data_IF_009606883140
#
_entry.id   IF_009606883140
#
_cell.length_a   1.000
_cell.length_b   1.000
_cell.length_c   1.000
_cell.angle_alpha   90.00
_cell.angle_beta   90.00
_cell.angle_gamma   90.00
#
_symmetry.space_group_name_H-M   'P 1'
#
loop_
_entity.id
_entity.type
_entity.pdbx_description
1 polymer ?
#
# COMPACT_ATOMS: atom_id res chain seq x y z
N UNK A 1 10.95 -62.85 29.03
CA UNK A 1 11.05 -61.60 29.17
C UNK A 1 12.57 -60.71 28.96
N UNK A 2 12.35 -60.05 27.79
CA UNK A 2 13.52 -58.98 27.59
C UNK A 2 13.12 -57.48 27.59
N UNK A 3 14.04 -56.85 28.69
CA UNK A 3 14.14 -55.78 29.13
C UNK A 3 13.78 -54.78 27.97
N UNK A 4 12.48 -53.53 27.75
CA UNK A 4 12.78 -52.62 27.24
C UNK A 4 13.69 -51.24 27.87
N UNK A 5 14.64 -51.34 27.08
CA UNK A 5 16.18 -50.21 27.67
C UNK A 5 15.21 -48.87 27.43
N UNK A 6 15.08 -48.11 28.47
CA UNK A 6 14.51 -47.28 28.09
C UNK A 6 15.73 -45.81 27.35
N UNK A 7 15.28 -45.45 26.30
CA UNK A 7 15.87 -44.43 25.53
C UNK A 7 15.58 -42.69 25.84
N UNK A 8 15.95 -42.66 27.12
CA UNK A 8 16.69 -41.50 27.58
C UNK A 8 17.40 -40.54 27.01
N UNK A 9 17.35 -39.72 25.71
CA UNK A 9 18.43 -39.39 24.80
C UNK A 9 17.93 -37.92 25.40
N UNK A 10 18.98 -36.91 25.85
CA UNK A 10 19.07 -35.68 26.31
C UNK A 10 18.21 -34.89 25.28
N UNK A 11 16.99 -34.46 26.16
CA UNK A 11 16.30 -33.58 24.88
C UNK A 11 17.02 -32.49 24.34
N UNK A 12 17.20 -32.12 23.09
CA UNK A 12 17.81 -31.01 22.87
C UNK A 12 16.73 -30.00 22.99
N UNK A 13 17.16 -28.96 23.75
CA UNK A 13 16.40 -27.36 23.81
C UNK A 13 16.64 -27.11 22.62
N UNK A 14 15.59 -26.97 21.74
CA UNK A 14 15.10 -25.97 20.64
C UNK A 14 15.34 -24.87 20.71
N UNK A 15 16.25 -23.90 20.60
CA UNK A 15 15.56 -22.88 20.54
C UNK A 15 14.61 -22.00 19.55
N UNK A 16 13.55 -22.14 20.51
CA UNK A 16 12.60 -21.32 19.49
C UNK A 16 12.46 -20.07 20.17
N UNK A 17 13.01 -19.80 18.54
CA UNK A 17 12.96 -17.60 18.71
C UNK A 17 11.50 -17.28 18.55
N UNK A 18 11.53 -16.34 19.21
CA UNK A 18 10.39 -15.56 19.64
C UNK A 18 9.48 -15.35 18.61
N UNK A 19 8.11 -15.42 17.94
CA UNK A 19 7.49 -14.99 16.77
C UNK A 19 8.05 -13.79 16.41
N UNK A 20 8.71 -13.29 14.83
CA UNK A 20 8.79 -12.11 14.46
C UNK A 20 10.47 -11.74 14.50
N UNK A 21 11.49 -12.72 15.27
CA UNK A 21 12.98 -12.58 15.48
C UNK A 21 13.28 -12.63 14.48
N UNK A 22 13.35 -13.73 13.11
CA UNK A 22 14.03 -13.43 12.35
C UNK A 22 13.88 -12.62 11.26
N UNK A 23 12.54 -11.58 11.41
CA UNK A 23 12.12 -10.64 10.78
C UNK A 23 13.25 -9.48 10.85
N UNK A 24 13.03 -9.04 12.39
CA UNK A 24 13.95 -8.23 12.80
C UNK A 24 15.16 -8.21 12.55
N UNK A 25 15.77 -9.65 12.51
CA UNK A 25 17.27 -9.37 12.07
C UNK A 25 17.41 -9.33 10.82
N UNK A 26 16.49 -9.86 10.39
CA UNK A 26 16.83 -9.11 8.60
C UNK A 26 16.63 -7.80 8.63
N UNK A 27 15.62 -6.80 8.65
CA UNK A 27 15.58 -5.76 9.11
C UNK A 27 16.54 -4.98 9.91
N UNK A 28 17.78 -5.21 10.67
CA UNK A 28 18.58 -5.10 11.23
C UNK A 28 19.81 -4.91 10.84
N UNK A 29 19.86 -6.64 9.64
CA UNK A 29 20.89 -6.80 9.00
C UNK A 29 21.00 -5.47 7.62
N UNK A 30 19.94 -5.53 7.35
CA UNK A 30 19.63 -4.36 5.97
C UNK A 30 19.99 -2.93 6.33
N UNK A 31 19.66 -2.82 7.13
CA UNK A 31 20.00 -1.38 7.49
C UNK A 31 20.99 -1.05 8.24
N UNK A 32 21.79 -1.90 8.62
CA UNK A 32 23.26 -2.48 8.92
C UNK A 32 24.30 -2.64 7.66
N UNK A 33 23.57 -3.05 6.57
CA UNK A 33 24.68 -3.16 5.08
C UNK A 33 24.09 -1.93 4.81
N UNK A 34 23.13 -1.34 4.64
CA UNK A 34 22.79 0.38 3.93
C UNK A 34 23.51 1.63 4.75
N UNK A 35 23.51 0.95 6.02
CA UNK A 35 24.80 2.07 7.10
C UNK A 35 26.24 1.85 6.82
N UNK A 36 26.63 0.53 6.38
CA UNK A 36 27.79 0.72 5.88
C UNK A 36 28.06 0.86 4.21
N UNK A 37 27.49 0.94 3.52
CA UNK A 37 27.71 0.88 1.81
C UNK A 37 27.06 1.90 1.51
N UNK A 38 26.12 3.47 2.45
CA UNK A 38 25.74 4.52 2.04
C UNK A 38 26.48 5.48 3.37
N UNK A 39 27.42 5.70 2.99
CA UNK A 39 28.12 6.74 3.55
C UNK A 39 26.83 8.17 3.78
N UNK A 40 26.59 8.39 5.23
CA UNK A 40 25.19 9.20 5.04
C UNK A 40 23.71 9.13 5.11
N UNK A 41 23.68 7.44 5.30
CA UNK A 41 22.46 6.85 5.35
C UNK A 41 21.65 7.28 6.09
N UNK A 42 21.99 7.93 7.34
CA UNK A 42 21.47 8.13 8.44
C UNK A 42 20.95 9.69 8.36
N UNK A 43 21.52 10.59 7.95
CA UNK A 43 21.77 11.65 7.61
C UNK A 43 20.29 11.91 7.18
N UNK A 44 19.67 13.38 8.21
CA UNK A 44 18.72 13.96 7.69
C UNK A 44 19.00 15.57 7.53
N UNK A 45 18.74 16.37 5.94
CA UNK A 45 18.94 17.92 6.28
C UNK A 45 17.27 18.47 5.73
N UNK A 46 17.49 19.27 6.89
CA UNK A 46 16.50 20.19 6.50
C UNK A 46 16.55 21.52 5.04
N UNK A 47 16.22 21.61 4.20
CA UNK A 47 16.27 22.48 3.08
C UNK A 47 15.44 22.68 2.00
N UNK A 48 14.96 24.41 2.08
CA UNK A 48 13.97 24.75 1.78
C UNK A 48 12.58 24.44 2.71
N UNK A 49 12.49 24.35 3.83
CA UNK A 49 10.92 23.89 4.46
C UNK A 49 10.89 22.63 4.44
N UNK A 50 11.65 21.73 3.68
CA UNK A 50 11.47 20.32 4.02
C UNK A 50 12.48 19.28 4.04
N UNK A 51 12.46 17.81 5.08
CA UNK A 51 13.23 17.24 5.09
C UNK A 51 13.85 16.08 4.24
N UNK A 52 14.93 15.68 4.04
CA UNK A 52 15.24 15.30 3.03
C UNK A 52 16.77 14.38 3.54
N UNK A 53 16.91 13.10 2.98
CA UNK A 53 17.53 12.05 3.05
C UNK A 53 17.15 10.50 3.10
N UNK A 54 17.69 9.22 3.06
CA UNK A 54 17.41 8.47 2.62
C UNK A 54 16.45 8.15 3.78
N UNK A 55 16.22 8.13 5.09
CA UNK A 55 15.30 7.74 5.61
C UNK A 55 13.84 8.51 5.10
N UNK A 56 13.84 9.37 5.04
CA UNK A 56 12.51 10.61 4.35
C UNK A 56 12.31 9.78 3.22
N UNK A 57 13.27 9.73 1.91
CA UNK A 57 12.83 8.91 0.52
C UNK A 57 12.41 7.55 1.01
N UNK A 58 12.73 6.99 1.81
CA UNK A 58 12.13 5.23 2.29
C UNK A 58 10.79 5.82 2.59
N UNK A 59 10.55 6.59 3.90
CA UNK A 59 9.33 6.84 4.24
C UNK A 59 8.03 7.19 2.98
N UNK A 60 8.49 8.44 2.21
CA UNK A 60 7.91 8.68 0.80
C UNK A 60 7.74 7.87 -0.12
N UNK A 61 8.63 7.04 -0.35
CA UNK A 61 8.28 5.86 -1.07
C UNK A 61 7.28 4.47 -0.40
N UNK A 62 7.62 4.19 1.05
CA UNK A 62 6.50 3.54 1.73
C UNK A 62 5.13 4.05 1.80
N UNK A 63 5.26 5.38 1.42
CA UNK A 63 3.64 6.18 2.01
C UNK A 63 2.43 5.62 0.84
N UNK A 64 2.51 5.68 -0.53
CA UNK A 64 1.55 4.82 -1.20
C UNK A 64 1.60 3.62 -0.85
N UNK A 65 2.14 2.87 -0.58
CA UNK A 65 2.14 1.37 -0.70
C UNK A 65 1.53 1.32 1.18
N UNK A 66 1.73 1.83 1.70
CA UNK A 66 1.15 2.10 3.34
C UNK A 66 -0.14 2.34 2.96
N UNK A 67 -0.58 3.09 2.54
CA UNK A 67 -2.33 3.72 1.78
C UNK A 67 -3.38 2.57 1.41
N UNK A 68 -2.33 2.18 0.44
CA UNK A 68 -2.93 0.58 -0.12
C UNK A 68 -2.81 -0.39 0.82
N UNK A 69 -2.08 -0.63 1.46
CA UNK A 69 -1.94 -1.44 2.69
C UNK A 69 -3.06 -1.29 3.47
N UNK A 70 -3.54 -0.22 4.51
CA UNK A 70 -4.93 0.24 4.84
C UNK A 70 -5.82 -0.06 4.31
N UNK A 71 -6.55 0.21 3.19
CA UNK A 71 -7.84 0.43 2.25
C UNK A 71 -7.33 -1.76 2.43
N UNK A 72 -6.56 -2.36 1.99
CA UNK A 72 -6.04 -3.71 2.00
C UNK A 72 -6.24 -4.96 2.96
N UNK A 73 -6.25 -4.41 4.37
CA UNK A 73 -6.73 -4.65 5.84
C UNK A 73 -8.29 -4.67 5.68
N UNK A 74 -8.92 -4.12 5.02
CA UNK A 74 -10.52 -3.76 4.60
C UNK A 74 -10.67 -5.80 3.62
N UNK A 75 -10.15 -5.79 2.83
CA UNK A 75 -10.34 -6.53 1.96
C UNK A 75 -10.20 -7.84 2.74
N UNK A 76 -8.92 -8.19 2.98
CA UNK A 76 -8.49 -9.56 4.00
C UNK A 76 -9.31 -9.92 5.66
N UNK A 77 -9.81 -8.63 5.91
CA UNK A 77 -10.76 -8.58 7.28
C UNK A 77 -12.09 -9.44 6.95
N UNK A 78 -12.70 -8.86 5.48
CA UNK A 78 -13.96 -9.29 5.25
C UNK A 78 -14.16 -10.94 4.45
N UNK A 79 -12.79 -11.96 4.82
CA UNK A 79 -12.33 -13.17 3.97
C UNK A 79 -11.90 -12.81 2.39
N UNK A 80 -12.18 -11.67 1.61
CA UNK A 80 -11.38 -11.82 0.38
C UNK A 80 -9.96 -11.59 -0.03
N UNK A 81 -9.98 -11.69 -0.91
CA UNK A 81 -8.09 -11.36 -1.20
C UNK A 81 -8.36 -10.53 -2.40
N UNK A 82 -8.02 -9.52 -2.91
CA UNK A 82 -7.58 -8.44 -3.74
C UNK A 82 -6.68 -8.27 -4.40
N UNK A 83 -6.08 -8.69 -5.76
CA UNK A 83 -5.21 -8.83 -6.55
C UNK A 83 -5.05 -7.77 -7.63
N UNK A 84 -6.32 -6.76 -7.35
CA UNK A 84 -6.43 -5.71 -8.73
C UNK A 84 -5.68 -4.39 -8.18
N UNK A 85 -5.34 -4.34 -7.19
CA UNK A 85 -5.09 -2.97 -6.79
C UNK A 85 -4.12 -2.33 -7.63
N UNK A 86 -2.68 -2.91 -8.30
CA UNK A 86 -2.10 -2.37 -9.00
C UNK A 86 -2.89 -1.96 -10.06
N UNK A 87 -4.11 -2.21 -10.85
CA UNK A 87 -4.58 -2.05 -11.71
C UNK A 87 -5.77 -1.40 -11.72
N UNK A 88 -6.54 -1.18 -10.52
CA UNK A 88 -7.34 -0.10 -10.18
C UNK A 88 -6.04 1.48 -10.16
N UNK A 89 -4.68 1.03 -9.09
CA UNK A 89 -3.73 2.29 -9.32
C UNK A 89 -3.72 2.91 -10.85
N UNK A 90 -3.14 1.96 -11.48
CA UNK A 90 -3.26 2.28 -13.28
C UNK A 90 -3.74 2.97 -13.93
N UNK A 91 -5.73 3.03 -13.46
CA UNK A 91 -6.47 3.33 -13.85
C UNK A 91 -6.63 4.52 -13.23
N UNK A 92 -6.82 4.51 -12.18
CA UNK A 92 -7.08 5.93 -11.32
C UNK A 92 -5.65 7.01 -11.71
N UNK A 93 -4.63 6.69 -11.78
CA UNK A 93 -3.48 7.22 -12.26
C UNK A 93 -3.90 8.11 -13.56
N UNK A 94 -3.87 6.96 -14.85
CA UNK A 94 -4.11 7.62 -16.10
C UNK A 94 -5.61 8.37 -16.16
N UNK A 95 -6.56 8.00 -15.49
CA UNK A 95 -7.57 8.84 -15.24
C UNK A 95 -7.06 10.54 -15.34
N UNK A 96 -6.28 10.14 -13.92
CA UNK A 96 -5.46 11.59 -13.51
C UNK A 96 -4.75 12.48 -14.39
N UNK A 97 -4.26 11.64 -14.85
CA UNK A 97 -3.15 12.43 -16.08
C UNK A 97 -3.65 12.70 -17.11
N UNK A 98 -4.92 12.16 -17.72
CA UNK A 98 -5.55 12.75 -18.76
C UNK A 98 -6.67 13.62 -18.74
N UNK A 99 -7.02 13.55 -17.46
CA UNK A 99 -7.47 15.09 -16.95
C UNK A 99 -7.27 15.99 -16.57
N UNK A 100 -5.58 15.89 -16.35
CA UNK A 100 -4.75 16.77 -16.07
C UNK A 100 -4.16 17.33 -17.27
N UNK A 101 -3.68 17.01 -18.39
CA UNK A 101 -3.58 17.54 -19.55
C UNK A 101 -4.80 17.75 -20.41
N UNK A 102 -5.93 17.44 -20.06
CA UNK A 102 -6.89 18.53 -20.40
C UNK A 102 -7.67 19.72 -19.88
N UNK A 103 -6.53 20.19 -19.05
CA UNK A 103 -6.89 21.33 -18.41
C UNK A 103 -7.75 21.49 -17.33
N UNK A 104 -8.10 20.77 -17.04
CA UNK A 104 -9.22 20.24 -15.48
C UNK A 104 -8.21 20.89 -14.35
N UNK A 105 -9.21 21.64 -13.63
CA UNK A 105 -8.59 21.88 -12.07
C UNK A 105 -8.46 20.48 -11.46
N UNK A 106 -7.66 20.65 -10.32
CA UNK A 106 -7.09 19.96 -9.15
C UNK A 106 -8.18 19.49 -8.31
N UNK A 107 -9.26 19.86 -8.01
CA UNK A 107 -10.55 18.83 -7.49
C UNK A 107 -11.00 17.93 -8.35
N UNK A 108 -11.24 18.77 -9.76
CA UNK A 108 -12.28 17.95 -10.31
C UNK A 108 -11.30 16.50 -11.08
N UNK A 109 -9.87 16.53 -10.94
CA UNK A 109 -8.80 15.67 -11.23
C UNK A 109 -9.49 14.38 -10.01
N UNK A 110 -8.97 14.92 -8.81
CA UNK A 110 -8.88 14.03 -7.78
C UNK A 110 -10.36 13.31 -7.46
N UNK A 111 -11.42 13.87 -7.86
CA UNK A 111 -12.67 13.60 -7.66
C UNK A 111 -12.71 12.60 -9.19
N UNK A 112 -12.08 12.82 -10.40
CA UNK A 112 -12.33 11.47 -10.82
C UNK A 112 -11.76 10.49 -11.35
N UNK A 113 -10.44 10.92 -10.70
CA UNK A 113 -9.21 9.10 -10.26
C UNK A 113 -10.65 8.66 -8.94
N UNK A 114 -10.77 9.40 -8.12
CA UNK A 114 -11.14 8.50 -7.25
C UNK A 114 -12.43 7.96 -7.01
N UNK A 115 -13.03 8.38 -8.16
CA UNK A 115 -14.81 8.09 -8.32
C UNK A 115 -14.42 6.51 -9.88
N UNK A 116 -13.03 6.50 -10.67
CA UNK A 116 -12.64 5.80 -11.93
C UNK A 116 -12.47 4.37 -10.41
N UNK A 117 -11.33 4.71 -9.84
CA UNK A 117 -11.07 3.66 -8.65
C UNK A 117 -12.45 3.30 -7.63
N UNK A 118 -13.48 3.97 -7.34
CA UNK A 118 -14.09 3.16 -6.70
C UNK A 118 -15.48 2.64 -7.60
N UNK A 119 -15.36 3.11 -8.81
CA UNK A 119 -16.10 2.13 -10.08
C UNK A 119 -15.32 0.73 -10.25
N UNK A 120 -14.29 0.68 -10.27
CA UNK A 120 -12.96 -0.34 -10.21
C UNK A 120 -13.73 -1.29 -9.17
N UNK A 121 -13.82 -0.87 -7.83
CA UNK A 121 -14.19 -1.54 -6.66
C UNK A 121 -15.35 -2.20 -6.48
N UNK A 122 -16.17 -1.38 -7.40
CA UNK A 122 -17.44 -1.70 -7.72
C UNK A 122 -17.62 -2.81 -8.17
N UNK A 123 -16.93 -2.79 -9.49
CA UNK A 123 -17.24 -3.51 -10.26
C UNK A 123 -16.67 -5.00 -9.52
N UNK A 124 -15.75 -4.72 -8.70
CA UNK A 124 -15.33 -6.55 -8.31
C UNK A 124 -16.30 -6.51 -7.20
N UNK A 125 -17.26 -5.84 -6.69
CA UNK A 125 -17.74 -5.22 -5.55
C UNK A 125 -19.34 -6.84 -6.21
N UNK A 126 -19.63 -6.32 -7.24
CA UNK A 126 -20.65 -6.76 -7.88
C UNK A 126 -20.72 -8.03 -8.23
N UNK A 127 -19.34 -8.47 -9.11
CA UNK A 127 -19.11 -9.65 -8.86
C UNK A 127 -18.74 -10.64 -8.33
N UNK A 128 -18.60 -10.24 -7.03
CA UNK A 128 -18.24 -10.89 -5.81
C UNK A 128 -19.95 -11.38 -5.37
N UNK A 129 -20.83 -10.10 -5.22
CA UNK A 129 -22.40 -9.70 -4.12
C UNK A 129 -23.28 -10.50 -5.10
N UNK A 130 -23.03 -9.85 -6.61
CA UNK A 130 -24.56 -10.46 -6.67
C UNK A 130 -24.10 -11.87 -7.78
N UNK A 131 -23.23 -12.07 -8.68
CA UNK A 131 -22.44 -13.05 -9.38
C UNK A 131 -22.28 -14.18 -8.41
N UNK A 132 -21.46 -13.94 -7.56
CA UNK A 132 -21.20 -15.00 -6.25
C UNK A 132 -19.91 -15.49 -7.49
N UNK A 133 -19.30 -14.95 -7.66
CA UNK A 133 -17.64 -15.12 -8.20
C UNK A 133 -17.03 -15.11 -6.78
N UNK A 134 -15.80 -15.55 -6.76
CA UNK A 134 -14.65 -15.88 -6.10
C UNK A 134 -14.05 -15.23 -5.68
N UNK A 135 -13.74 -14.20 -4.87
CA UNK A 135 -13.05 -13.04 -4.67
C UNK A 135 -11.70 -12.87 -5.69
N UNK A 136 -10.66 -14.03 -5.36
CA UNK A 136 -9.80 -13.83 -6.22
C UNK A 136 -10.08 -13.78 -7.58
N UNK A 137 -10.91 -14.70 -8.22
CA UNK A 137 -11.19 -14.76 -9.57
C UNK A 137 -11.59 -13.54 -10.25
N UNK A 138 -12.59 -12.53 -9.39
CA UNK A 138 -12.79 -11.85 -9.69
C UNK A 138 -11.74 -10.36 -9.65
N UNK A 139 -11.13 -10.29 -8.72
CA UNK A 139 -9.84 -9.38 -8.25
C UNK A 139 -8.94 -10.02 -9.67
N UNK A 140 -8.44 -11.42 -9.98
CA UNK A 140 -7.81 -11.60 -11.41
C UNK A 140 -8.44 -10.75 -12.55
N UNK A 141 -9.22 -11.09 -12.75
CA UNK A 141 -10.05 -10.64 -13.80
C UNK A 141 -9.84 -9.21 -14.20
N UNK A 142 -10.20 -8.39 -13.38
CA UNK A 142 -9.82 -6.75 -13.20
C UNK A 142 -8.18 -6.15 -13.53
N UNK A 143 -7.27 -7.26 -12.48
CA UNK A 143 -5.95 -7.26 -12.99
C UNK A 143 -5.43 -7.44 -13.92
N UNK A 144 -6.30 -8.44 -14.48
CA UNK A 144 -5.56 -8.39 -16.10
C UNK A 144 -6.34 -7.58 -17.21
N UNK A 145 -7.62 -7.01 -16.90
CA UNK A 145 -7.67 -5.92 -17.78
C UNK A 145 -7.75 -4.86 -17.59
N UNK A 146 -7.03 -4.22 -16.61
CA UNK A 146 -6.66 -2.93 -16.18
C UNK A 146 -6.34 -2.29 -16.97
N UNK A 147 -4.54 -2.93 -17.19
CA UNK A 147 -3.89 -2.56 -17.76
C UNK A 147 -4.44 -1.85 -19.13
N UNK A 148 -5.01 -2.89 -20.10
CA UNK A 148 -5.80 -2.22 -20.85
C UNK A 148 -6.66 -1.44 -20.85
N UNK A 149 -7.25 -0.94 -20.18
CA UNK A 149 -8.34 0.08 -19.57
C UNK A 149 -7.58 1.30 -19.58
N UNK A 150 -6.29 1.50 -18.82
CA UNK A 150 -5.26 2.42 -18.30
C UNK A 150 -4.61 3.00 -19.63
N UNK A 151 -4.32 1.77 -20.94
CA UNK A 151 -3.89 2.08 -22.18
C UNK A 151 -4.76 3.09 -23.08
N UNK A 152 -6.11 2.49 -22.76
CA UNK A 152 -7.14 3.12 -23.36
C UNK A 152 -7.73 4.58 -23.27
N UNK A 153 -7.09 4.51 -21.79
CA UNK A 153 -7.31 6.25 -21.04
C UNK A 153 -6.51 6.93 -21.64
N UNK A 154 -5.42 6.64 -21.55
CA UNK A 154 -3.73 7.02 -22.21
C UNK A 154 -4.06 7.21 -23.46
N UNK A 155 -5.13 6.82 -24.76
CA UNK A 155 -4.54 6.21 -25.86
C UNK A 155 -2.82 5.50 -25.87
N UNK A 156 -2.53 4.87 -25.52
CA UNK A 156 -1.51 4.21 -25.07
C UNK A 156 0.06 5.05 -25.13
N UNK A 157 -0.30 6.36 -24.98
CA UNK A 157 0.95 6.71 -24.80
C UNK A 157 1.11 6.97 -23.35
N UNK A 158 2.64 8.01 -23.36
CA UNK A 158 3.08 8.30 -22.65
C UNK A 158 2.92 9.82 -21.79
N UNK A 159 1.46 9.77 -21.24
CA UNK A 159 1.13 11.17 -20.55
C UNK A 159 1.79 11.92 -19.86
N UNK A 160 2.28 12.72 -19.88
CA UNK A 160 3.12 14.11 -19.26
C UNK A 160 2.70 14.89 -19.06
N UNK A 161 2.57 15.73 -17.60
CA UNK A 161 1.90 16.94 -17.26
C UNK A 161 2.58 17.59 -16.67
N UNK A 162 2.66 18.87 -16.37
CA UNK A 162 3.17 19.47 -15.94
C UNK A 162 2.34 20.30 -14.48
N UNK A 163 1.71 20.02 -14.06
CA UNK A 163 0.84 20.55 -12.61
C UNK A 163 1.79 20.36 -11.51
N UNK A 164 2.03 21.96 -11.19
CA UNK A 164 2.40 22.35 -9.88
C UNK A 164 1.64 21.75 -8.36
N UNK A 165 0.15 21.87 -8.49
CA UNK A 165 -0.49 21.47 -7.55
C UNK A 165 -0.71 20.29 -7.70
N UNK A 166 -0.63 18.95 -8.27
CA UNK A 166 -0.55 17.74 -8.26
C UNK A 166 0.68 17.28 -7.93
N UNK A 167 2.17 17.93 -8.52
CA UNK A 167 3.13 17.43 -8.38
C UNK A 167 3.29 17.94 -6.56
N UNK A 168 2.99 18.45 -6.42
CA UNK A 168 3.17 18.95 -4.74
C UNK A 168 1.90 17.95 -3.98
N UNK A 169 0.60 17.20 -4.20
CA UNK A 169 0.41 16.22 -3.90
C UNK A 169 0.85 15.07 -3.63
N UNK A 170 1.95 14.63 -4.47
CA UNK A 170 2.55 13.09 -5.14
C UNK A 170 4.09 13.29 -4.47
N UNK A 171 4.49 15.00 -4.35
CA UNK A 171 6.09 14.81 -3.99
C UNK A 171 6.19 16.16 -3.28
N UNK A 172 5.59 17.19 -3.13
CA UNK A 172 5.80 18.35 -2.36
C UNK A 172 6.00 18.16 -0.99
N UNK A 173 5.96 19.19 -0.17
CA UNK A 173 5.93 19.41 1.88
C UNK A 173 4.85 19.82 1.95
N UNK A 174 4.57 19.24 3.04
CA UNK A 174 3.85 20.13 3.95
C UNK A 174 4.44 19.61 5.99
N UNK A 175 4.61 20.74 6.09
CA UNK A 175 5.15 20.32 7.69
C UNK A 175 5.98 19.82 7.89
N UNK A 176 6.92 20.37 7.23
CA UNK A 176 7.91 19.63 6.74
C UNK A 176 8.62 17.96 6.65
N UNK A 177 7.40 17.30 6.49
CA UNK A 177 7.53 15.53 5.87
C UNK A 177 6.90 15.64 4.05
N UNK A 178 7.30 14.72 3.67
CA UNK A 178 6.81 14.29 2.25
C UNK A 178 5.01 14.63 2.65
N UNK A 179 4.43 15.33 1.39
CA UNK A 179 2.44 15.05 1.32
C UNK A 179 2.04 14.08 1.33
N UNK A 180 2.55 12.83 0.89
CA UNK A 180 2.32 11.41 1.02
C UNK A 180 2.55 10.82 1.78
N UNK A 181 2.96 11.27 2.69
CA UNK A 181 3.19 10.71 4.28
C UNK A 181 2.54 11.21 5.14
N UNK A 182 1.90 12.37 4.86
CA UNK A 182 0.96 12.91 5.85
C UNK A 182 -0.41 12.78 5.55
N UNK A 183 -0.52 12.36 4.24
CA UNK A 183 -2.13 11.64 3.49
C UNK A 183 -2.22 10.63 4.29
N UNK A 184 -0.71 9.56 4.09
CA UNK A 184 -0.51 8.30 5.03
C UNK A 184 -1.25 8.03 5.86
N UNK A 185 -0.42 8.84 7.19
CA UNK A 185 -0.32 8.97 8.36
C UNK A 185 -2.18 9.93 8.56
N UNK A 186 -2.73 10.34 8.05
CA UNK A 186 -4.10 10.85 8.43
C UNK A 186 -5.07 9.87 7.62
N UNK A 187 -4.68 9.29 6.88
CA UNK A 187 -5.45 8.04 6.69
C UNK A 187 -5.81 6.26 7.21
N UNK A 188 -4.56 6.24 7.85
CA UNK A 188 -3.93 5.39 9.19
C UNK A 188 -4.77 6.11 10.63
N UNK A 189 -4.93 7.16 10.40
CA UNK A 189 -5.50 7.67 12.01
C UNK A 189 -7.34 7.82 11.72
N UNK A 190 -7.63 7.98 10.98
CA UNK A 190 -8.51 7.96 10.51
C UNK A 190 -9.71 6.41 10.22
N UNK A 191 -8.46 5.61 9.71
CA UNK A 191 -9.19 4.16 9.52
C UNK A 191 -9.22 3.49 10.81
N UNK A 192 -7.98 3.67 11.92
CA UNK A 192 -7.97 3.34 13.01
C UNK A 192 -8.98 3.88 14.28
N UNK A 193 -9.20 4.84 13.84
CA UNK A 193 -10.76 5.61 14.48
C UNK A 193 -11.50 4.66 14.23
N UNK A 194 -11.87 4.83 12.90
CA UNK A 194 -13.13 4.41 12.42
C UNK A 194 -12.98 2.68 12.44
N UNK A 195 -11.94 1.68 12.64
CA UNK A 195 -12.15 0.27 13.21
C UNK A 195 -12.24 0.24 14.55
N UNK A 196 -11.62 1.66 15.24
CA UNK A 196 -12.23 1.55 17.36
C UNK A 196 -13.17 1.41 17.08
N UNK A 197 -14.09 2.52 16.38
CA UNK A 197 -15.45 2.70 16.85
C UNK A 197 -16.49 2.24 16.52
N UNK A 198 -16.08 2.03 15.29
CA UNK A 198 -17.94 0.82 14.52
C UNK A 198 -17.97 -0.03 14.13
N UNK A 199 -18.89 -1.13 14.41
CA UNK A 199 -19.23 -2.27 14.03
C UNK A 199 -18.43 -3.15 13.31
N UNK A 200 -17.35 -2.48 12.44
CA UNK A 200 -16.68 -3.54 11.49
C UNK A 200 -15.07 -4.24 12.55
N UNK A 201 -15.64 -3.59 13.99
CA UNK A 201 -14.27 -4.11 14.68
C UNK A 201 -14.92 -5.53 15.37
N UNK A 202 -16.21 -5.19 15.24
CA UNK A 202 -16.47 -6.47 16.15
C UNK A 202 -16.86 -7.85 15.16
N UNK A 203 -17.07 -7.25 13.89
CA UNK A 203 -16.58 -8.01 12.47
C UNK A 203 -15.23 -9.32 12.69
N UNK A 204 -14.46 -7.83 12.78
CA UNK A 204 -12.85 -8.71 12.51
C UNK A 204 -12.45 -9.42 13.98
N UNK A 205 -13.54 -9.45 14.67
CA UNK A 205 -12.84 -10.30 15.86
C UNK A 205 -13.53 -11.31 16.09
N UNK A 206 -14.17 -11.80 15.25
CA UNK A 206 -15.10 -13.39 15.06
C UNK A 206 -14.12 -14.05 14.18
#
# INVERSE_FOLDING_TARGET
MPRSLSQTGPEKRRFTWPKGTPQIIALLLVLLVDSLVAPHFYQVVLQDGRLFGSPIDILNRAAPVALLAIGMTLVIATGGIDLSVGAVMAIAGATAASMTVAGHSLPVVLLAALAAGALAGLWNGILVAVLKIQPFVATLILMVAGRGVAQLITAGQIVTFDSPALAWLGSGSFLLFPTPVIVAAATLLLFWLFTRKTALACLLRR
#
